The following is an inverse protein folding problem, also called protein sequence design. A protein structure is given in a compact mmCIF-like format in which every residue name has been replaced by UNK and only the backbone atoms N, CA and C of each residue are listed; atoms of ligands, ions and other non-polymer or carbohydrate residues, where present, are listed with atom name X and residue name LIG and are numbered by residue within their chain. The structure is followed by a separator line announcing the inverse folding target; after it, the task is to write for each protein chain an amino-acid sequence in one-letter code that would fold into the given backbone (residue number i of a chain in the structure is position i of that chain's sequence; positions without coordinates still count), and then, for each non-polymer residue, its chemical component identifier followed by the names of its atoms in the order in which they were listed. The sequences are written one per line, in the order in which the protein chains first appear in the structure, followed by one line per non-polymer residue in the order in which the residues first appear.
data_IF_040952999998
#
_entry.id   IF_040952999998
#
_cell.length_a   1.000
_cell.length_b   1.000
_cell.length_c   1.000
_cell.angle_alpha   90.00
_cell.angle_beta   90.00
_cell.angle_gamma   90.00
#
_symmetry.space_group_name_H-M   'P 1'
#
loop_
_entity.id
_entity.type
_entity.pdbx_description
1 polymer ?
#
# COMPACT_ATOMS: atom_id res chain seq x y z
N UNK A 1 -39.75 -12.14 23.96
CA UNK A 1 -38.76 -11.38 23.61
C UNK A 1 -37.79 -11.63 23.79
N UNK A 2 -37.07 -12.56 23.63
CA UNK A 2 -35.73 -13.11 23.63
C UNK A 2 -35.43 -12.99 22.50
N UNK A 3 -34.79 -11.85 21.50
CA UNK A 3 -33.95 -12.22 20.69
C UNK A 3 -32.71 -13.00 21.27
N UNK A 4 -32.18 -14.19 20.08
CA UNK A 4 -31.15 -14.92 20.62
C UNK A 4 -29.43 -14.31 20.25
N UNK A 5 -29.13 -14.33 21.50
CA UNK A 5 -27.65 -13.49 21.39
C UNK A 5 -26.59 -14.07 19.98
N UNK A 6 -26.81 -15.32 19.47
CA UNK A 6 -26.11 -15.22 18.00
C UNK A 6 -27.07 -14.45 16.64
N UNK A 7 -28.03 -13.36 17.25
CA UNK A 7 -28.55 -12.23 16.12
C UNK A 7 -27.75 -11.22 16.52
N UNK A 8 -27.54 -10.25 17.94
CA UNK A 8 -26.55 -9.30 18.25
C UNK A 8 -25.29 -10.02 17.16
N UNK A 9 -24.69 -10.65 17.78
CA UNK A 9 -22.82 -10.97 17.29
C UNK A 9 -22.96 -10.57 15.83
N UNK A 10 -24.07 -11.55 15.35
CA UNK A 10 -24.20 -11.43 13.29
C UNK A 10 -24.22 -9.69 13.14
N UNK A 11 -24.87 -8.82 13.76
CA UNK A 11 -25.48 -7.56 13.49
C UNK A 11 -24.01 -6.84 13.58
N UNK A 12 -23.15 -6.73 15.18
CA UNK A 12 -22.26 -6.09 14.99
C UNK A 12 -20.89 -6.45 14.46
N UNK A 13 -20.70 -7.88 13.14
CA UNK A 13 -19.44 -8.08 12.37
C UNK A 13 -19.93 -7.30 10.95
N UNK A 14 -21.64 -7.22 10.53
CA UNK A 14 -21.44 -6.36 9.20
C UNK A 14 -21.15 -4.70 9.27
N UNK A 15 -21.51 -4.47 10.24
CA UNK A 15 -21.30 -3.46 10.96
C UNK A 15 -19.09 -2.70 10.89
N UNK A 16 -18.58 -3.91 11.55
CA UNK A 16 -17.27 -3.36 11.07
C UNK A 16 -16.50 -3.85 9.85
N UNK A 17 -17.35 -4.78 9.18
CA UNK A 17 -17.21 -5.15 7.39
C UNK A 17 -17.06 -3.74 6.59
N UNK A 18 -18.58 -2.77 6.96
CA UNK A 18 -18.58 -1.43 6.03
C UNK A 18 -17.83 -0.38 6.85
N UNK A 19 -17.35 -0.43 8.11
CA UNK A 19 -16.49 1.11 8.91
C UNK A 19 -15.09 -0.29 8.30
N UNK A 20 -14.88 -1.13 8.41
CA UNK A 20 -13.19 -1.89 8.04
C UNK A 20 -13.07 -0.79 6.19
N UNK A 21 -14.36 -1.03 5.19
CA UNK A 21 -14.22 -1.23 4.15
C UNK A 21 -14.30 0.65 3.80
N UNK A 22 -15.03 1.70 4.62
CA UNK A 22 -14.83 3.14 4.72
C UNK A 22 -13.15 3.47 5.07
N UNK A 23 -12.45 3.00 5.98
CA UNK A 23 -11.36 3.03 6.21
C UNK A 23 -10.04 2.92 5.37
N UNK A 24 -11.00 1.43 4.65
CA UNK A 24 -9.84 1.19 3.79
C UNK A 24 -9.43 1.68 2.59
N UNK A 25 -10.80 2.49 1.93
CA UNK A 25 -10.99 3.50 1.38
C UNK A 25 -10.24 4.54 1.48
N UNK A 26 -10.50 5.35 2.60
CA UNK A 26 -9.58 6.34 3.06
C UNK A 26 -8.20 6.53 3.16
N UNK A 27 -7.63 4.95 3.55
CA UNK A 27 -6.40 4.77 3.66
C UNK A 27 -6.01 4.31 1.80
N UNK A 28 -6.37 3.69 0.91
CA UNK A 28 -5.84 2.81 -0.23
C UNK A 28 -7.07 3.14 -1.55
N UNK A 29 -7.83 3.88 -1.61
CA UNK A 29 -9.18 4.18 -2.21
C UNK A 29 -10.04 2.94 -2.77
N UNK A 30 -10.73 2.92 -4.02
CA UNK A 30 -11.64 1.94 -4.08
C UNK A 30 -11.20 0.51 -4.61
N UNK A 31 -9.62 0.04 -4.29
CA UNK A 31 -9.26 -0.73 -4.20
C UNK A 31 -9.53 -2.08 -3.05
N UNK A 32 -9.60 -0.85 -1.53
CA UNK A 32 -10.21 -1.54 -0.57
C UNK A 32 -11.61 -2.13 -0.88
N UNK A 33 -12.28 -1.99 -1.66
CA UNK A 33 -13.51 -2.73 -1.99
C UNK A 33 -13.94 -3.89 -2.75
N UNK A 34 -12.34 -4.54 -2.60
CA UNK A 34 -12.16 -5.80 -3.15
C UNK A 34 -13.26 -7.04 -2.57
N UNK A 35 -13.43 -7.01 -1.32
CA UNK A 35 -14.08 -7.61 -0.40
C UNK A 35 -15.63 -7.77 -0.81
N UNK A 36 -16.12 -6.71 -1.13
CA UNK A 36 -17.41 -6.24 -2.00
C UNK A 36 -17.83 -7.00 -2.70
N UNK A 37 -16.79 -6.38 -3.85
CA UNK A 37 -16.67 -7.74 -5.16
C UNK A 37 -16.73 -9.03 -5.12
N UNK A 38 -15.70 -9.69 -4.49
CA UNK A 38 -15.77 -11.08 -3.91
C UNK A 38 -17.14 -11.53 -3.48
N UNK A 39 -17.94 -11.15 -2.38
CA UNK A 39 -19.45 -10.82 -2.11
C UNK A 39 -20.08 -10.58 -3.86
N UNK A 40 -20.54 -9.96 -4.34
CA UNK A 40 -20.88 -9.51 -5.21
C UNK A 40 -20.61 -11.11 -6.17
N UNK A 41 -19.42 -11.15 -6.38
CA UNK A 41 -18.98 -12.52 -7.32
C UNK A 41 -19.76 -13.91 -6.91
N UNK A 42 -19.99 -14.09 -5.62
CA UNK A 42 -20.73 -15.19 -4.81
C UNK A 42 -22.14 -15.43 -4.96
N UNK A 43 -22.72 -13.54 -5.22
CA UNK A 43 -23.84 -14.14 -4.79
C UNK A 43 -24.40 -14.32 -5.89
N UNK A 44 -23.69 -13.82 -7.21
CA UNK A 44 -24.05 -14.31 -8.55
C UNK A 44 -24.29 -15.99 -8.76
N UNK A 45 -22.78 -16.13 -8.51
CA UNK A 45 -22.05 -17.39 -8.73
C UNK A 45 -22.73 -18.29 -8.27
N UNK A 46 -24.02 -18.17 -6.63
CA UNK A 46 -24.54 -19.31 -6.03
C UNK A 46 -25.83 -18.82 -6.61
N UNK A 47 -26.86 -17.51 -6.70
CA UNK A 47 -27.86 -17.13 -6.93
C UNK A 47 -28.31 -16.60 -5.32
N UNK A 48 -27.48 -16.94 -4.47
CA UNK A 48 -28.27 -16.76 -3.40
C UNK A 48 -28.31 -15.29 -3.20
N UNK A 49 -29.50 -14.00 -3.72
CA UNK A 49 -29.92 -13.15 -2.86
C UNK A 49 -30.25 -12.71 -1.82
N UNK A 50 -30.62 -13.80 -0.77
CA UNK A 50 -31.41 -13.55 0.59
C UNK A 50 -30.08 -13.47 1.28
N UNK A 51 -28.99 -13.71 0.85
CA UNK A 51 -27.65 -13.40 1.59
C UNK A 51 -27.17 -11.79 1.59
N UNK A 52 -27.56 -10.93 0.27
CA UNK A 52 -27.47 -9.58 0.04
C UNK A 52 -28.22 -9.18 1.28
N UNK A 53 -29.70 -9.30 1.53
CA UNK A 53 -30.51 -9.36 2.83
C UNK A 53 -29.76 -9.32 4.09
N UNK A 54 -29.00 -10.41 3.87
CA UNK A 54 -28.83 -10.88 5.47
C UNK A 54 -27.41 -9.78 6.10
N UNK A 55 -27.22 -9.50 5.01
CA UNK A 55 -25.64 -8.36 5.26
C UNK A 55 -26.13 -7.38 5.41
N UNK A 56 -27.01 -7.26 4.98
CA UNK A 56 -27.75 -5.62 5.04
C UNK A 56 -27.28 -4.30 4.26
N UNK A 57 -26.73 -5.15 2.72
CA UNK A 57 -25.87 -4.07 1.35
C UNK A 57 -26.52 -2.94 1.69
N UNK A 58 -27.18 -2.52 1.72
CA UNK A 58 -28.03 -1.01 1.18
C UNK A 58 -27.41 -0.09 2.27
N UNK A 59 -27.57 -0.93 3.50
CA UNK A 59 -27.23 0.07 4.79
C UNK A 59 -25.94 0.72 4.73
N UNK A 60 -25.25 -0.95 4.48
CA UNK A 60 -23.87 -1.14 4.84
C UNK A 60 -23.43 -0.07 3.95
N UNK A 61 -23.58 0.10 2.84
CA UNK A 61 -23.14 0.80 1.72
C UNK A 61 -23.44 2.51 1.74
N UNK A 62 -24.42 2.46 2.40
CA UNK A 62 -24.60 4.26 2.64
C UNK A 62 -23.97 4.41 3.83
N UNK A 63 -23.76 3.57 4.99
CA UNK A 63 -22.74 3.84 5.95
C UNK A 63 -21.46 4.07 5.49
N UNK A 64 -20.95 3.00 4.60
CA UNK A 64 -19.18 3.07 4.11
C UNK A 64 -19.12 4.62 3.43
N UNK A 65 -20.35 4.88 2.30
CA UNK A 65 -20.32 6.13 2.03
C UNK A 65 -20.17 7.28 2.57
N UNK A 66 -21.21 7.05 3.11
CA UNK A 66 -21.25 8.77 4.36
C UNK A 66 -19.92 8.58 4.99
N UNK A 67 -19.45 7.87 5.75
CA UNK A 67 -18.04 7.75 6.24
C UNK A 67 -16.61 8.52 5.16
N UNK A 68 -16.49 7.93 4.23
CA UNK A 68 -16.15 8.33 3.16
C UNK A 68 -16.45 9.55 2.69
N UNK A 69 -17.55 10.10 2.47
CA UNK A 69 -18.07 11.30 1.87
C UNK A 69 -17.83 12.32 2.64
N UNK A 70 -17.27 11.98 4.26
CA UNK A 70 -17.36 13.14 5.47
C UNK A 70 -16.19 13.86 5.68
N UNK A 71 -14.69 13.40 5.32
CA UNK A 71 -13.48 13.74 4.65
C UNK A 71 -13.32 14.10 2.95
N UNK A 72 -14.09 13.06 2.14
CA UNK A 72 -13.83 13.13 1.10
C UNK A 72 -14.58 14.40 0.02
N UNK A 73 -15.47 14.92 0.35
CA UNK A 73 -16.45 16.05 -0.02
C UNK A 73 -15.44 17.52 0.35
N UNK A 74 -14.91 17.86 1.65
CA UNK A 74 -14.10 18.83 2.33
C UNK A 74 -12.81 18.85 1.27
N UNK A 75 -12.20 17.79 0.88
CA UNK A 75 -11.24 17.80 0.10
C UNK A 75 -11.66 18.04 -1.23
N UNK A 76 -12.86 17.68 -1.52
CA UNK A 76 -12.74 17.55 -2.93
C UNK A 76 -12.76 19.55 -3.48
N UNK A 77 -13.88 20.06 -2.40
CA UNK A 77 -13.93 21.58 -2.39
C UNK A 77 -12.86 22.31 -1.99
N UNK A 78 -12.12 22.22 -1.11
CA UNK A 78 -10.70 22.94 -0.80
C UNK A 78 -9.76 22.40 -1.96
N UNK A 79 -10.10 21.45 -2.86
CA UNK A 79 -8.59 21.01 -4.37
C UNK A 79 -9.84 21.71 -5.38
N UNK A 80 -10.95 22.12 -5.27
CA UNK A 80 -11.24 22.39 -6.70
C UNK A 80 -11.33 21.68 -7.82
N UNK A 81 -11.95 20.39 -6.99
CA UNK A 81 -11.72 18.94 -7.41
C UNK A 81 -10.44 18.29 -8.13
N UNK A 82 -9.85 18.99 -8.10
CA UNK A 82 -8.38 18.10 -8.37
C UNK A 82 -7.95 17.05 -7.51
N UNK A 83 -8.48 16.73 -6.30
CA UNK A 83 -8.32 15.87 -5.57
C UNK A 83 -8.93 14.45 -6.22
N UNK A 84 -10.18 14.83 -7.06
CA UNK A 84 -10.51 13.42 -7.54
C UNK A 84 -10.39 13.13 -8.92
N UNK A 85 -9.81 13.69 -9.97
CA UNK A 85 -9.50 13.99 -10.80
C UNK A 85 -7.82 13.33 -10.68
N UNK A 86 -7.08 13.99 -9.99
CA UNK A 86 -5.64 13.40 -10.22
C UNK A 86 -5.64 11.85 -9.31
N UNK A 87 -6.59 11.69 -8.04
CA UNK A 87 -6.90 10.44 -7.08
C UNK A 87 -7.20 9.29 -7.97
N UNK A 88 -8.39 9.49 -8.57
CA UNK A 88 -9.34 8.57 -8.90
C UNK A 88 -8.67 8.88 -10.88
N UNK A 89 -8.82 9.48 -11.25
CA UNK A 89 -8.15 9.81 -12.55
C UNK A 89 -7.15 9.38 -13.11
N UNK A 90 -6.33 9.64 -12.47
CA UNK A 90 -4.70 9.87 -12.70
C UNK A 90 -4.19 8.36 -11.94
N UNK A 91 -4.48 7.93 -10.54
CA UNK A 91 -3.78 7.12 -9.85
C UNK A 91 -4.77 5.78 -9.80
N UNK A 92 -5.90 5.78 -10.72
CA UNK A 92 -6.35 4.64 -10.10
C UNK A 92 -6.57 4.44 -11.87
N UNK A 93 -7.47 5.49 -12.23
CA UNK A 93 -8.03 4.87 -13.79
C UNK A 93 -6.68 4.56 -15.10
N UNK A 94 -6.25 6.32 -14.96
CA UNK A 94 -4.73 5.67 -15.61
C UNK A 94 -3.64 4.87 -15.33
N UNK A 95 -3.45 4.52 -13.79
CA UNK A 95 -2.35 3.63 -13.62
C UNK A 95 -3.21 2.41 -13.83
N UNK A 96 -4.56 1.87 -14.01
CA UNK A 96 -4.90 0.65 -14.43
C UNK A 96 -4.65 0.03 -15.61
N UNK A 97 -4.50 1.33 -16.73
CA UNK A 97 -4.74 1.40 -18.22
C UNK A 97 -3.39 1.23 -18.52
N UNK A 98 -2.59 1.79 -17.98
CA UNK A 98 -0.97 1.89 -18.81
C UNK A 98 0.00 2.33 -17.77
N UNK A 99 1.20 2.01 -17.99
CA UNK A 99 2.31 2.48 -16.69
C UNK A 99 2.75 3.13 -15.93
N UNK A 100 2.83 3.53 -14.97
CA UNK A 100 3.32 4.67 -14.05
C UNK A 100 4.92 4.25 -13.60
N UNK A 101 5.47 5.01 -13.35
CA UNK A 101 6.96 5.55 -12.81
C UNK A 101 7.81 4.44 -13.23
N UNK A 102 7.92 3.53 -14.20
CA UNK A 102 8.52 2.49 -15.02
C UNK A 102 7.97 1.27 -14.64
N UNK A 103 7.10 1.27 -13.59
CA UNK A 103 6.24 -0.31 -13.31
C UNK A 103 5.02 -0.79 -14.10
N UNK A 104 5.61 -1.74 -14.66
CA UNK A 104 4.83 -2.90 -15.24
C UNK A 104 5.09 -3.01 -16.92
N UNK A 105 3.69 -3.12 -17.60
CA UNK A 105 4.58 -3.52 -19.34
C UNK A 105 4.22 -2.47 -20.17
N UNK A 106 5.51 -1.69 -20.42
CA UNK A 106 5.33 -0.53 -21.84
C UNK A 106 5.19 -1.23 -22.99
N UNK A 107 4.58 -2.14 -23.11
CA UNK A 107 3.96 -2.84 -24.52
C UNK A 107 3.32 -4.09 -24.43
N UNK A 108 2.06 -4.07 -25.39
CA UNK A 108 1.33 -5.33 -24.78
C UNK A 108 1.79 -7.07 -25.23
N UNK A 109 3.38 -7.19 -25.73
CA UNK A 109 4.11 -7.87 -25.87
C UNK A 109 4.84 -8.16 -24.42
N UNK A 110 4.99 -6.87 -23.85
CA UNK A 110 5.74 -7.08 -22.30
C UNK A 110 4.24 -7.55 -21.22
N UNK A 111 2.80 -7.04 -21.72
CA UNK A 111 1.91 -7.58 -20.91
C UNK A 111 1.66 -8.65 -20.68
N UNK A 112 1.84 -9.30 -21.65
CA UNK A 112 1.47 -10.78 -21.96
C UNK A 112 2.85 -11.50 -21.57
N UNK A 113 3.99 -10.93 -21.14
CA UNK A 113 5.04 -11.69 -20.98
C UNK A 113 5.08 -11.38 -19.13
N UNK A 114 4.12 -10.84 -18.25
CA UNK A 114 3.98 -10.02 -17.31
C UNK A 114 3.03 -11.06 -16.62
N UNK A 115 2.20 -11.74 -17.19
CA UNK A 115 0.86 -12.43 -17.24
C UNK A 115 1.09 -12.85 -15.61
N UNK A 116 2.18 -14.00 -15.39
CA UNK A 116 2.84 -14.87 -14.57
C UNK A 116 3.06 -14.12 -13.64
N UNK A 117 3.16 -13.23 -13.28
CA UNK A 117 4.22 -12.16 -12.70
C UNK A 117 3.63 -12.47 -11.71
N UNK A 118 2.60 -12.35 -10.63
CA UNK A 118 1.91 -12.52 -9.41
C UNK A 118 2.01 -14.16 -9.07
N UNK A 119 1.55 -15.05 -10.41
CA UNK A 119 1.50 -16.31 -9.92
C UNK A 119 3.21 -16.74 -9.51
N UNK A 120 4.38 -16.10 -9.68
CA UNK A 120 5.48 -16.21 -9.66
C UNK A 120 6.24 -15.44 -7.99
N UNK A 121 5.40 -14.17 -8.05
CA UNK A 121 5.96 -13.53 -7.00
C UNK A 121 5.43 -13.79 -5.73
N UNK A 122 4.12 -14.63 -6.05
CA UNK A 122 3.72 -15.60 -4.73
C UNK A 122 4.46 -16.41 -3.65
N UNK A 123 5.58 -17.15 -4.64
CA UNK A 123 6.55 -18.16 -4.00
C UNK A 123 7.47 -16.96 -3.03
N UNK A 124 7.54 -15.35 -3.24
CA UNK A 124 8.42 -14.90 -2.42
C UNK A 124 7.87 -14.14 -1.56
N UNK A 125 7.02 -14.10 -1.87
CA UNK A 125 6.18 -13.10 -1.27
C UNK A 125 5.19 -13.61 0.06
N UNK A 126 4.67 -14.84 -0.03
CA UNK A 126 3.97 -15.72 0.98
C UNK A 126 4.98 -16.24 1.92
N UNK A 127 6.48 -15.95 1.62
CA UNK A 127 7.51 -17.15 2.29
C UNK A 127 7.18 -17.48 4.09
N UNK A 128 7.48 -17.82 4.43
CA UNK A 128 7.77 -19.53 4.02
C UNK A 128 6.61 -20.06 3.55
N UNK A 129 5.77 -19.65 3.95
CA UNK A 129 3.77 -20.78 3.67
C UNK A 129 3.79 -20.92 2.28
N UNK A 130 4.72 -20.12 1.33
CA UNK A 130 4.46 -20.48 -0.30
C UNK A 130 5.02 -22.17 -0.37
N UNK A 131 5.75 -22.71 0.76
CA UNK A 131 6.16 -23.86 0.11
C UNK A 131 5.34 -24.52 0.17
N UNK A 132 3.79 -24.61 0.85
CA UNK A 132 2.50 -25.19 1.06
C UNK A 132 1.57 -25.41 0.15
N UNK A 133 1.65 -24.16 -0.75
CA UNK A 133 0.82 -23.84 -2.16
C UNK A 133 0.70 -25.13 -3.30
N UNK A 134 1.68 -25.78 -3.17
CA UNK A 134 1.34 -26.86 -4.30
C UNK A 134 0.79 -28.23 -3.52
N UNK A 135 0.66 -28.18 -2.27
CA UNK A 135 -0.08 -29.04 -1.37
C UNK A 135 -1.45 -28.85 -0.93
N UNK A 136 -1.93 -27.39 -0.71
CA UNK A 136 -2.79 -26.79 -0.59
C UNK A 136 -3.69 -26.96 -2.21
N UNK A 137 -3.43 -26.60 -3.16
CA UNK A 137 -3.86 -27.08 -4.68
C UNK A 137 -4.54 -28.36 -4.87
N UNK A 138 -3.37 -29.22 -4.37
CA UNK A 138 -3.48 -30.50 -4.62
C UNK A 138 -5.24 -30.99 -3.77
N UNK A 139 -5.15 -30.69 -2.78
CA UNK A 139 -6.02 -30.87 -1.38
C UNK A 139 -7.54 -30.17 -1.89
N UNK A 140 -7.37 -29.00 -2.49
CA UNK A 140 -8.62 -28.23 -3.42
C UNK A 140 -8.99 -29.56 -4.25
N UNK A 141 -8.35 -29.41 -5.49
CA UNK A 141 -9.04 -30.36 -6.19
C UNK A 141 -9.04 -32.05 -5.46
N UNK A 142 -8.69 -32.62 -5.08
CA UNK A 142 -9.18 -33.52 -4.65
C UNK A 142 -10.70 -33.85 -3.92
N UNK A 143 -10.58 -32.68 -2.71
CA UNK A 143 -11.70 -32.44 -2.17
C UNK A 143 -12.76 -32.22 -2.78
N UNK A 144 -12.71 -31.28 -4.15
CA UNK A 144 -13.75 -31.09 -5.09
C UNK A 144 -13.75 -32.46 -5.64
N UNK A 145 -12.92 -33.07 -6.09
CA UNK A 145 -13.55 -34.51 -7.31
C UNK A 145 -14.32 -35.64 -6.21
N UNK A 146 -13.77 -35.42 -4.75
CA UNK A 146 -14.52 -36.72 -3.65
C UNK A 146 -16.37 -36.23 -3.71
N UNK A 147 -16.46 -35.08 -3.93
CA UNK A 147 -17.61 -34.80 -3.81
C UNK A 147 -18.28 -34.47 -2.31
N UNK A 148 -17.13 -34.95 -0.94
CA UNK A 148 -17.53 -34.88 0.19
C UNK A 148 -18.09 -33.31 0.55
N UNK A 149 -19.81 -33.37 0.86
CA UNK A 149 -20.32 -32.59 1.68
C UNK A 149 -20.67 -33.28 3.36
N UNK A 150 -19.44 -33.09 3.69
CA UNK A 150 -19.56 -33.62 5.27
C UNK A 150 -20.68 -32.81 5.77
N UNK A 151 -21.92 -33.50 6.15
CA UNK A 151 -23.21 -33.12 6.91
C UNK A 151 -23.14 -32.21 8.34
N UNK A 152 -21.36 -32.26 9.07
CA UNK A 152 -21.00 -31.20 10.05
C UNK A 152 -20.61 -30.23 9.38
N UNK A 153 -19.97 -29.45 8.10
CA UNK A 153 -18.96 -28.95 7.96
C UNK A 153 -19.92 -27.86 6.88
N UNK A 154 -20.24 -26.81 7.44
CA UNK A 154 -20.56 -25.59 7.13
C UNK A 154 -19.54 -25.17 5.69
N UNK A 155 -18.20 -25.40 5.92
CA UNK A 155 -17.01 -24.94 5.18
C UNK A 155 -16.95 -24.61 3.78
N UNK A 156 -17.98 -25.76 3.03
CA UNK A 156 -17.94 -24.94 1.43
C UNK A 156 -18.07 -23.67 1.14
N UNK A 157 -19.04 -22.96 1.87
CA UNK A 157 -19.43 -21.53 1.73
C UNK A 157 -17.99 -21.00 1.52
N UNK A 158 -17.31 -21.13 2.94
CA UNK A 158 -16.67 -20.56 3.19
C UNK A 158 -14.86 -20.73 2.54
N UNK A 159 -14.96 -22.09 2.27
CA UNK A 159 -14.01 -22.08 1.22
C UNK A 159 -14.28 -21.42 0.01
N UNK A 160 -15.07 -21.43 -0.71
CA UNK A 160 -15.57 -20.76 -1.83
C UNK A 160 -15.44 -19.67 -1.37
N UNK A 161 -15.88 -18.99 -0.63
CA UNK A 161 -15.60 -17.49 -0.40
C UNK A 161 -13.92 -17.41 -0.66
N UNK A 162 -13.27 -18.22 0.26
CA UNK A 162 -11.69 -17.58 0.23
C UNK A 162 -10.94 -17.87 -0.79
N UNK A 163 -11.68 -18.85 -1.91
CA UNK A 163 -10.99 -19.32 -3.03
C UNK A 163 -11.20 -18.34 -4.33
N UNK A 164 -12.33 -17.59 -3.91
CA UNK A 164 -13.13 -16.86 -4.89
C UNK A 164 -12.50 -15.20 -4.34
N UNK A 165 -12.06 -14.94 -2.95
CA UNK A 165 -11.73 -13.69 -2.72
C UNK A 165 -10.40 -13.60 -3.39
N UNK A 166 -9.33 -14.85 -3.09
CA UNK A 166 -7.84 -14.91 -3.94
C UNK A 166 -8.05 -14.56 -5.00
N UNK A 167 -8.70 -15.03 -5.74
CA UNK A 167 -9.26 -15.16 -7.71
C UNK A 167 -9.71 -13.99 -7.47
N UNK A 168 -10.49 -13.38 -6.93
CA UNK A 168 -10.89 -11.73 -7.59
C UNK A 168 -9.68 -10.85 -7.14
N UNK A 169 -8.69 -10.83 -5.91
CA UNK A 169 -7.31 -9.98 -6.31
C UNK A 169 -6.69 -10.39 -6.86
N UNK A 170 -6.09 -11.89 -7.15
CA UNK A 170 -5.38 -12.07 -7.92
C UNK A 170 -5.66 -11.75 -9.68
N UNK A 171 -6.81 -11.97 -10.31
CA UNK A 171 -7.02 -11.95 -11.25
C UNK A 171 -7.61 -10.52 -11.66
N UNK A 172 -8.15 -9.63 -10.86
CA UNK A 172 -7.77 -7.91 -11.28
C UNK A 172 -6.42 -7.10 -11.19
N UNK A 173 -5.33 -8.07 -10.48
CA UNK A 173 -4.19 -7.20 -10.26
C UNK A 173 -3.27 -7.42 -11.47
N UNK A 174 -3.57 -8.98 -12.16
CA UNK A 174 -3.00 -9.60 -13.13
C UNK A 174 -3.11 -8.71 -14.05
N UNK A 175 -4.77 -8.33 -14.36
CA UNK A 175 -5.15 -7.25 -15.60
C UNK A 175 -4.79 -5.81 -15.75
N UNK A 176 -4.19 -5.95 -14.35
CA UNK A 176 -3.88 -4.13 -14.46
C UNK A 176 -2.39 -4.09 -14.80
N UNK A 177 -2.37 -2.79 -15.54
CA UNK A 177 -1.13 -2.69 -16.37
C UNK A 177 -0.07 -2.48 -15.62
N UNK A 178 -0.37 -1.38 -14.67
CA UNK A 178 1.16 -1.46 -13.38
C UNK A 178 1.29 -2.18 -12.54
N UNK A 179 2.17 -3.14 -12.69
CA UNK A 179 2.41 -4.17 -11.57
C UNK A 179 3.47 -3.89 -10.82
N UNK A 180 3.19 -4.41 -9.27
CA UNK A 180 3.86 -3.68 -8.26
C UNK A 180 3.81 -5.23 -7.10
N UNK A 181 4.99 -6.25 -6.75
CA UNK A 181 5.06 -7.29 -6.06
C UNK A 181 3.85 -7.44 -5.16
N UNK A 182 3.54 -6.56 -4.08
CA UNK A 182 2.88 -5.90 -2.93
C UNK A 182 1.23 -5.92 -3.59
N UNK A 183 1.12 -6.07 -4.61
CA UNK A 183 -0.65 -5.83 -5.19
C UNK A 183 -1.67 -6.28 -4.71
N UNK A 184 -1.29 -7.57 -4.76
CA UNK A 184 -1.65 -9.21 -4.29
C UNK A 184 -1.73 -9.43 -2.72
N UNK A 185 -0.93 -8.87 -1.81
CA UNK A 185 -1.09 -8.34 -0.51
C UNK A 185 -2.74 -8.71 0.30
N UNK A 186 -3.72 -8.29 -0.52
CA UNK A 186 -5.31 -8.37 0.34
C UNK A 186 -5.23 -9.75 -0.04
N UNK A 187 -4.94 -10.20 -0.67
CA UNK A 187 -5.85 -12.14 -0.78
C UNK A 187 -4.78 -12.71 0.26
N UNK A 188 -3.31 -12.25 0.95
CA UNK A 188 -2.78 -12.79 1.69
C UNK A 188 -3.77 -13.56 3.14
N UNK A 189 -4.47 -12.40 3.67
CA UNK A 189 -4.98 -13.20 4.67
C UNK A 189 -6.25 -14.24 4.47
N UNK A 190 -6.98 -13.95 3.58
CA UNK A 190 -7.60 -15.24 3.04
C UNK A 190 -7.01 -16.80 2.32
N UNK A 191 -5.59 -16.38 1.98
CA UNK A 191 -4.88 -17.65 1.54
C UNK A 191 -4.69 -18.43 3.01
N UNK A 192 -4.41 -17.27 3.71
CA UNK A 192 -3.25 -17.49 5.27
C UNK A 192 -4.46 -18.29 5.45
N UNK A 193 -5.98 -18.20 6.35
CA UNK A 193 -7.05 -19.16 6.57
C UNK A 193 -7.48 -19.86 5.81
N UNK A 194 -7.42 -20.11 4.19
CA UNK A 194 -7.69 -21.24 3.54
C UNK A 194 -6.87 -22.50 3.87
N UNK A 195 -5.28 -21.73 3.83
CA UNK A 195 -4.18 -22.74 4.04
C UNK A 195 -4.68 -23.22 5.55
N UNK A 196 -4.78 -22.59 6.78
CA UNK A 196 -4.59 -23.24 7.79
C UNK A 196 -6.23 -24.16 7.98
N UNK A 197 -7.17 -23.71 7.70
CA UNK A 197 -7.99 -24.68 7.61
C UNK A 197 -7.74 -26.33 6.94
N UNK A 198 -7.41 -26.32 5.94
CA UNK A 198 -6.93 -27.48 5.47
C UNK A 198 -5.50 -28.09 6.01
N UNK A 199 -4.87 -27.31 6.82
CA UNK A 199 -3.75 -27.53 7.36
C UNK A 199 -4.27 -28.58 8.85
N UNK A 200 -4.92 -27.87 9.48
CA UNK A 200 -5.61 -28.25 10.33
C UNK A 200 -6.11 -29.66 10.58
N UNK A 201 -6.96 -29.82 9.45
CA UNK A 201 -8.13 -30.88 8.88
C UNK A 201 -6.58 -32.38 8.64
N UNK A 202 -5.56 -32.29 8.48
CA UNK A 202 -4.54 -33.07 8.17
C UNK A 202 -3.88 -32.98 9.88
N UNK A 203 -3.65 -32.36 9.75
CA UNK A 203 -2.78 -32.46 11.46
C UNK A 203 -3.79 -33.20 12.78
N UNK A 204 -4.70 -32.87 12.62
CA UNK A 204 -5.90 -33.72 13.37
C UNK A 204 -5.67 -34.66 13.27
N UNK A 205 -4.59 -35.70 12.39
CA UNK A 205 -4.99 -36.91 12.15
C UNK A 205 -3.15 -37.32 12.40
N UNK A 206 -2.01 -36.41 12.26
CA UNK A 206 -0.67 -36.23 12.75
C UNK A 206 -0.02 -35.23 13.66
N UNK A 207 0.59 -35.98 14.97
CA UNK A 207 1.02 -34.83 15.65
C UNK A 207 2.02 -34.46 15.39
N UNK A 208 1.84 -33.23 14.13
CA UNK A 208 2.91 -32.30 14.02
C UNK A 208 2.53 -31.03 14.77
N UNK A 209 2.03 -30.45 15.43
CA UNK A 209 1.35 -29.19 16.26
C UNK A 209 2.57 -28.34 16.48
N UNK A 210 3.07 -29.28 17.12
CA UNK A 210 4.51 -28.28 18.02
C UNK A 210 5.49 -27.27 16.86
N UNK A 211 5.88 -28.03 16.01
CA UNK A 211 6.57 -27.72 14.52
C UNK A 211 5.69 -26.96 13.91
N UNK A 212 4.30 -27.00 13.96
CA UNK A 212 4.32 -25.68 12.76
C UNK A 212 4.41 -24.10 13.89
N UNK A 213 3.98 -24.10 15.18
CA UNK A 213 3.84 -23.38 16.17
C UNK A 213 5.32 -22.91 15.98
N UNK A 214 6.33 -23.30 15.84
CA UNK A 214 7.66 -23.09 16.10
C UNK A 214 8.06 -22.28 15.14
N UNK A 215 7.60 -22.60 13.33
CA UNK A 215 7.99 -22.16 12.41
C UNK A 215 7.58 -21.01 12.15
N UNK A 216 6.25 -20.52 13.12
CA UNK A 216 5.35 -19.59 12.83
C UNK A 216 6.21 -18.87 13.54
N UNK A 217 6.18 -18.95 14.51
CA UNK A 217 6.69 -17.76 15.16
C UNK A 217 7.88 -17.45 14.95
N UNK A 218 8.86 -18.29 14.83
CA UNK A 218 10.40 -17.85 14.27
C UNK A 218 10.39 -17.64 13.17
N UNK A 219 9.48 -17.09 11.97
CA UNK A 219 9.36 -16.26 11.03
C UNK A 219 8.67 -15.49 11.55
N UNK A 220 7.39 -14.93 12.17
CA UNK A 220 7.03 -13.88 12.60
C UNK A 220 8.46 -13.53 13.62
N UNK A 221 9.16 -13.58 14.15
CA UNK A 221 10.31 -12.62 14.63
C UNK A 221 11.29 -12.90 13.70
N UNK A 222 11.89 -13.46 12.84
CA UNK A 222 12.60 -13.14 11.44
C UNK A 222 12.34 -12.29 11.13
N UNK A 223 10.71 -11.66 10.52
CA UNK A 223 10.37 -10.99 9.80
C UNK A 223 10.51 -9.48 10.30
N UNK A 224 10.13 -9.46 11.85
CA UNK A 224 10.03 -8.23 13.14
C UNK A 224 11.29 -7.97 13.42
N UNK A 225 12.41 -8.38 12.98
CA UNK A 225 13.90 -8.59 13.02
C UNK A 225 13.71 -8.04 12.12
N UNK A 226 14.13 -8.25 10.48
CA UNK A 226 14.09 -7.29 9.17
C UNK A 226 13.39 -6.12 9.32
N UNK A 227 12.22 -5.69 10.18
CA UNK A 227 11.68 -4.55 9.82
C UNK A 227 12.24 -3.72 10.28
N UNK A 228 12.69 -4.34 11.75
CA UNK A 228 13.53 -3.18 12.62
C UNK A 228 14.64 -2.72 12.63
N UNK A 229 15.56 -3.85 11.83
CA UNK A 229 17.17 -3.66 11.40
C UNK A 229 16.96 -3.15 10.08
N UNK A 230 16.35 -3.49 8.93
CA UNK A 230 16.94 -3.34 7.62
C UNK A 230 16.46 -2.10 6.83
N UNK A 231 15.31 -1.50 7.29
CA UNK A 231 14.95 -0.09 6.98
C UNK A 231 15.83 0.81 7.52
N UNK A 232 16.18 1.04 9.02
CA UNK A 232 17.06 2.03 9.37
C UNK A 232 18.47 1.66 8.76
N UNK A 233 19.00 0.89 8.80
CA UNK A 233 20.34 0.65 7.69
C UNK A 233 19.96 0.78 6.34
N UNK A 234 19.28 0.80 5.55
CA UNK A 234 19.06 1.26 4.19
C UNK A 234 19.03 2.95 4.02
N UNK A 235 17.87 3.49 5.05
CA UNK A 235 17.62 4.69 4.67
C UNK A 235 19.36 5.81 5.21
N UNK A 236 19.78 5.31 5.63
CA UNK A 236 21.62 5.92 5.80
C UNK A 236 22.09 6.04 3.96
N UNK A 237 22.02 5.70 3.04
CA UNK A 237 22.25 5.50 1.47
C UNK A 237 21.22 6.37 0.84
N UNK A 238 20.28 7.34 1.73
CA UNK A 238 19.19 7.94 1.24
C UNK A 238 19.70 9.41 1.31
N UNK A 239 19.73 9.91 0.02
CA UNK A 239 19.99 11.15 0.19
C UNK A 239 19.03 12.14 0.64
N UNK A 240 18.17 12.29 0.91
CA UNK A 240 17.08 13.05 1.75
C UNK A 240 17.12 12.88 3.43
N UNK A 241 17.51 11.37 3.69
CA UNK A 241 17.70 11.31 5.14
C UNK A 241 19.32 11.89 5.37
N UNK A 242 19.95 11.48 4.67
CA UNK A 242 21.19 12.51 5.15
C UNK A 242 21.36 13.68 5.32
N UNK A 243 20.77 14.53 4.31
CA UNK A 243 20.44 16.08 4.09
C UNK A 243 19.98 16.16 5.70
N UNK A 244 18.96 15.49 5.58
CA UNK A 244 18.02 15.87 7.03
C UNK A 244 18.84 15.98 8.50
N UNK A 245 19.52 14.78 8.55
CA UNK A 245 20.54 14.46 9.43
C UNK A 245 21.74 15.50 9.77
N UNK A 246 22.32 16.06 8.70
CA UNK A 246 23.41 17.40 8.95
C UNK A 246 22.20 18.68 8.96
N UNK A 247 21.76 18.88 8.57
CA UNK A 247 20.85 20.43 8.46
C UNK A 247 19.97 20.21 9.59
N UNK A 248 19.22 19.18 10.45
CA UNK A 248 18.58 19.12 11.23
C UNK A 248 18.39 20.21 12.73
N UNK A 249 19.61 20.33 12.94
CA UNK A 249 19.93 21.35 13.90
C UNK A 249 19.61 22.64 13.72
N UNK A 250 19.41 23.29 12.13
CA UNK A 250 19.71 24.74 12.05
C UNK A 250 17.79 24.80 11.00
N UNK A 251 17.10 24.04 11.14
CA UNK A 251 15.90 24.10 10.77
C UNK A 251 14.73 24.38 11.49
N UNK A 252 14.16 25.54 11.10
CA UNK A 252 13.35 26.56 11.93
C UNK A 252 11.59 26.11 11.26
N UNK A 253 10.86 25.40 12.54
CA UNK A 253 9.27 25.42 12.50
C UNK A 253 8.29 26.72 11.03
N UNK A 254 8.88 27.46 11.17
CA UNK A 254 8.34 28.78 10.17
C UNK A 254 9.30 28.87 8.75
N UNK A 255 9.76 28.19 9.01
CA UNK A 255 10.98 27.72 7.31
C UNK A 255 10.01 27.65 5.82
N UNK A 256 10.33 27.97 5.12
CA UNK A 256 9.64 27.90 4.00
C UNK A 256 10.58 26.71 2.89
N UNK A 257 10.54 25.52 2.37
CA UNK A 257 11.15 25.30 1.79
C UNK A 257 10.79 24.06 0.37
N UNK A 258 11.83 24.20 -0.58
CA UNK A 258 11.59 23.88 -2.06
C UNK A 258 12.44 23.24 -2.16
N UNK A 259 12.34 22.35 -3.53
CA UNK A 259 13.11 21.39 -4.60
C UNK A 259 13.64 21.73 -5.97
N UNK A 260 14.25 21.48 -6.33
CA UNK A 260 14.49 21.74 -7.27
C UNK A 260 15.30 20.37 -8.40
N UNK A 261 14.67 19.90 -9.08
CA UNK A 261 14.95 18.49 -10.36
C UNK A 261 15.12 17.46 -9.28
N UNK A 262 14.83 17.31 -8.34
CA UNK A 262 15.20 16.14 -6.67
C UNK A 262 13.77 16.09 -6.18
N UNK A 263 13.00 14.72 -6.43
CA UNK A 263 11.84 14.42 -5.73
C UNK A 263 11.69 13.94 -5.49
N UNK A 264 11.95 13.32 -3.94
CA UNK A 264 11.69 11.90 -3.32
C UNK A 264 10.53 12.42 -2.40
N UNK A 265 9.09 11.03 -1.79
CA UNK A 265 8.78 11.40 -0.78
C UNK A 265 9.16 11.86 0.61
N UNK A 266 10.52 10.89 0.73
CA UNK A 266 11.52 11.05 2.29
C UNK A 266 12.20 12.58 2.28
N UNK A 267 11.81 13.65 1.60
CA UNK A 267 11.90 15.10 2.02
C UNK A 267 11.03 15.13 2.44
N UNK A 268 9.47 15.35 2.46
CA UNK A 268 8.84 15.87 3.06
C UNK A 268 8.33 15.15 4.54
N UNK A 269 9.01 14.07 3.94
CA UNK A 269 8.32 13.02 5.66
C UNK A 269 9.44 13.73 6.58
N UNK A 270 10.92 13.66 6.35
CA UNK A 270 12.24 13.73 7.11
C UNK A 270 11.66 15.23 7.48
N UNK A 271 11.93 16.76 6.03
CA UNK A 271 11.87 17.57 7.20
C UNK A 271 10.75 18.37 7.65
N UNK A 272 9.32 17.78 7.20
CA UNK A 272 8.30 18.24 8.06
C UNK A 272 8.49 17.99 9.28
N UNK A 273 9.14 17.20 9.79
CA UNK A 273 8.81 16.81 11.65
C UNK A 273 9.73 17.81 11.94
N UNK A 274 10.12 18.74 11.33
CA UNK A 274 11.28 20.29 11.85
C UNK A 274 10.50 21.29 11.54
N UNK A 275 9.70 21.22 10.42
CA UNK A 275 9.40 22.46 9.67
C UNK A 275 7.81 22.36 9.39
N UNK A 276 6.81 23.32 9.28
CA UNK A 276 5.53 23.25 9.29
C UNK A 276 4.81 23.75 7.58
N UNK A 277 5.99 24.47 6.74
CA UNK A 277 5.31 24.46 5.40
C UNK A 277 5.67 23.02 5.00
N UNK A 278 4.98 23.21 3.68
CA UNK A 278 4.82 22.27 2.31
C UNK A 278 6.02 22.70 1.69
N UNK A 279 6.35 21.62 0.96
CA UNK A 279 7.38 21.55 0.30
C UNK A 279 7.22 22.29 -1.49
N UNK A 280 7.42 23.11 -1.68
CA UNK A 280 7.15 23.79 -3.02
C UNK A 280 8.35 23.20 -3.89
N UNK A 281 7.86 23.09 -5.51
CA UNK A 281 8.52 22.44 -6.33
C UNK A 281 8.83 23.67 -6.72
N UNK A 282 10.50 24.04 -7.70
CA UNK A 282 10.85 24.86 -8.24
C UNK A 282 11.41 24.36 -9.70
N UNK A 283 11.71 25.40 -10.56
CA UNK A 283 12.43 25.40 -11.81
C UNK A 283 13.48 25.74 -11.01
N UNK A 284 14.57 26.32 -12.03
CA UNK A 284 15.74 26.66 -11.94
C UNK A 284 15.55 28.34 -11.88
N UNK A 285 14.39 28.82 -12.43
CA UNK A 285 14.67 30.40 -13.15
C UNK A 285 14.03 30.70 -11.20
N UNK A 286 13.01 30.36 -10.65
CA UNK A 286 12.35 30.59 -10.14
C UNK A 286 13.02 30.35 -8.18
N UNK A 287 14.34 30.07 -8.43
CA UNK A 287 14.95 29.28 -7.12
C UNK A 287 15.45 30.39 -6.25
N UNK A 288 15.91 31.53 -7.42
CA UNK A 288 16.51 32.93 -6.78
C UNK A 288 15.60 33.66 -6.34
N UNK A 289 14.53 33.79 -6.70
CA UNK A 289 13.58 34.46 -6.15
C UNK A 289 12.94 33.86 -5.01
N UNK A 290 12.64 32.56 -4.69
CA UNK A 290 12.58 31.95 -3.18
C UNK A 290 13.73 32.39 -2.81
N UNK A 291 14.91 32.36 -2.52
CA UNK A 291 16.03 32.35 -1.91
C UNK A 291 16.63 33.92 -1.40
N UNK A 292 16.13 34.87 -2.23
CA UNK A 292 16.12 35.68 -1.87
C UNK A 292 14.97 36.89 -1.18
N UNK A 293 13.25 36.10 -1.36
CA UNK A 293 12.55 36.92 -0.49
C UNK A 293 12.95 36.59 0.86
N UNK A 294 12.16 37.55 1.82
CA UNK A 294 12.71 37.69 3.19
C UNK A 294 12.10 36.89 4.31
N UNK A 295 12.65 36.15 5.41
CA UNK A 295 12.33 35.14 6.02
C UNK A 295 13.54 34.04 5.92
N UNK A 296 12.65 32.74 7.13
CA UNK A 296 14.14 31.61 7.02
C UNK A 296 13.71 30.77 5.82
N UNK A 297 14.31 29.93 4.98
CA UNK A 297 14.39 28.95 4.13
C UNK A 297 15.37 28.01 3.70
N UNK A 298 14.93 27.61 2.93
CA UNK A 298 15.96 26.58 2.75
C UNK A 298 15.28 25.79 1.29
N UNK A 299 16.35 25.47 -0.05
CA UNK A 299 16.22 24.31 -0.94
C UNK A 299 17.44 23.49 -0.99
N UNK A 300 16.50 22.85 -1.82
CA UNK A 300 17.41 21.35 -2.15
C UNK A 300 17.36 21.28 -3.57
N UNK A 301 18.41 20.95 -4.08
CA UNK A 301 19.31 21.36 -5.02
C UNK A 301 20.58 19.71 -6.02
N UNK A 302 20.57 20.17 -7.09
CA UNK A 302 21.83 19.24 -7.13
C UNK A 302 23.18 20.07 -7.10
N UNK A 303 24.00 18.93 -6.50
CA UNK A 303 25.03 20.15 -6.18
C UNK A 303 25.77 20.87 -7.26
N UNK A 304 25.77 19.88 -8.35
CA UNK A 304 26.29 20.55 -9.45
C UNK A 304 25.52 22.29 -10.07
N UNK A 305 24.18 22.56 -9.57
CA UNK A 305 24.02 23.74 -9.79
C UNK A 305 24.38 24.51 -8.51
N UNK A 306 24.85 24.15 -7.76
CA UNK A 306 24.78 25.02 -6.76
C UNK A 306 25.75 26.16 -7.21
N UNK A 307 26.96 26.18 -7.75
CA UNK A 307 27.61 27.53 -8.31
C UNK A 307 27.29 28.34 -9.63
N UNK A 308 26.51 27.87 -10.16
CA UNK A 308 25.65 28.39 -11.48
C UNK A 308 24.28 29.08 -10.79
N UNK A 309 23.49 28.40 -9.92
CA UNK A 309 22.34 29.64 -8.99
C UNK A 309 23.15 30.69 -8.02
N UNK A 310 23.30 30.38 -7.04
CA UNK A 310 24.04 30.55 -6.02
C UNK A 310 25.44 31.33 -5.89
N UNK A 311 26.46 31.94 -7.48
CA UNK A 311 27.72 32.23 -7.24
C UNK A 311 28.39 32.78 -6.54
N UNK A 312 27.38 33.88 -5.90
CA UNK A 312 27.99 34.77 -4.46
C UNK A 312 27.14 35.22 -3.74
N UNK A 313 26.91 34.15 -2.96
CA UNK A 313 25.87 33.51 -1.77
C UNK A 313 26.21 34.27 -0.79
N UNK A 314 25.36 35.13 -0.19
CA UNK A 314 25.73 35.47 1.49
C UNK A 314 26.45 34.59 2.29
N UNK A 315 27.50 34.92 2.96
CA UNK A 315 27.98 34.22 3.81
C UNK A 315 27.41 33.26 4.84
N UNK A 316 26.42 34.30 5.05
CA UNK A 316 25.38 34.35 6.44
C UNK A 316 24.50 32.43 6.18
N UNK A 317 24.45 32.23 4.73
CA UNK A 317 24.12 31.35 4.19
C UNK A 317 24.83 29.66 4.53
N UNK A 318 24.17 28.67 5.42
CA UNK A 318 24.84 27.26 5.21
C UNK A 318 24.44 26.25 4.20
N UNK A 319 25.70 26.11 3.72
CA UNK A 319 24.81 24.72 2.86
C UNK A 319 25.57 23.22 3.10
N UNK A 320 24.47 22.07 3.10
CA UNK A 320 24.73 21.19 4.02
C UNK A 320 24.83 19.68 2.55
N UNK A 321 25.83 19.35 1.95
CA UNK A 321 26.32 18.38 0.80
C UNK A 321 26.17 17.22 1.20
N UNK A 322 25.02 16.24 0.31
CA UNK A 322 24.77 14.56 0.71
C UNK A 322 25.12 14.21 -0.55
N UNK A 323 25.36 13.12 -0.73
CA UNK A 323 25.89 11.60 -1.48
C UNK A 323 25.08 11.13 -1.17
N UNK A 324 24.31 10.14 -2.00
CA UNK A 324 23.61 9.48 -1.43
C UNK A 324 22.55 8.18 -3.19
N UNK A 325 21.93 7.37 -2.75
CA UNK A 325 21.79 6.27 -3.94
C UNK A 325 20.22 7.01 -4.22
N UNK A 326 19.54 7.28 -5.48
CA UNK A 326 18.11 7.33 -5.82
C UNK A 326 17.76 6.03 -6.22
N UNK A 327 16.73 5.18 -4.83
CA UNK A 327 16.02 3.93 -5.31
C UNK A 327 15.59 3.63 -6.60
N UNK A 328 14.52 4.95 -6.67
CA UNK A 328 13.35 5.03 -7.51
C UNK A 328 14.56 5.13 -9.11
N UNK A 329 15.45 6.23 -9.31
CA UNK A 329 15.93 6.24 -10.56
C UNK A 329 17.48 5.11 -10.70
N UNK A 330 17.37 4.40 -10.00
CA UNK A 330 18.67 3.77 -9.99
C UNK A 330 19.78 4.25 -9.94
N UNK A 331 19.91 5.25 -9.51
CA UNK A 331 21.20 6.23 -9.58
C UNK A 331 21.80 7.07 -8.44
N UNK A 332 22.72 7.22 -8.85
CA UNK A 332 23.95 7.79 -7.52
C UNK A 332 23.32 9.66 -7.72
N UNK A 333 23.06 10.10 -6.53
CA UNK A 333 22.79 11.88 -6.77
C UNK A 333 23.34 12.22 -5.63
N UNK A 334 24.19 13.45 -6.39
CA UNK A 334 24.71 14.65 -5.51
C UNK A 334 23.50 15.78 -5.15
N UNK A 335 23.20 16.26 -3.76
CA UNK A 335 22.48 17.05 -3.48
C UNK A 335 23.06 17.93 -2.40
N UNK A 336 22.65 19.24 -2.27
CA UNK A 336 22.70 20.52 -1.75
C UNK A 336 21.91 20.78 -1.29
N UNK A 337 21.98 21.14 0.30
CA UNK A 337 20.86 22.20 1.03
C UNK A 337 21.48 23.22 1.23
N UNK A 338 20.93 24.12 0.34
CA UNK A 338 21.32 25.87 0.72
C UNK A 338 20.02 26.50 1.54
N UNK A 339 20.79 26.39 2.98
CA UNK A 339 20.16 27.43 3.82
C UNK A 339 20.30 28.69 4.18
N UNK A 340 18.93 29.64 4.39
CA UNK A 340 19.00 30.69 4.87
C UNK A 340 18.17 31.36 6.26
N UNK A 341 19.01 31.70 7.45
CA UNK A 341 18.48 31.52 8.70
C UNK A 341 17.52 32.93 8.91
N UNK A 342 17.97 33.92 8.13
CA UNK A 342 16.63 35.11 7.96
C UNK A 342 16.28 35.49 7.01
#
# INVERSE_FOLDING_TARGET
NAQSPTFNIQRSWWWIFYLALAFGFLAKGPIAWLPLLTLGVIIILERDWQLAGHLQVLRGILLMLAITASWGIPALIQTHGQFLAIGIGRHVISRSLATMEGHGASSFAMYLLLLPFYFVTIFVSFFPWSIKLPWLIRQLWTHRKAGLADPGYSGSRLDKYLVVGIATVFVIFTLVATKLPHYTLPAFPLLALLLARYWQGVSASRNHGPSFRAVATASACLWVAIALTVPPLIARFFPAYELFQQSRAHLQPNMQFASVEFEEPSIVWYFRSRVQGFLKRLNRKNVIDFMSAPGPRFVIVPTSLVQTLFPNHPQTWTSFPARGFNIAKGKQVDLTLVLKQE
#
